data_IF_378226362335
#
_entry.id   IF_378226362335
#
_cell.length_a   1.000
_cell.length_b   1.000
_cell.length_c   1.000
_cell.angle_alpha   90.00
_cell.angle_beta   90.00
_cell.angle_gamma   90.00
#
_symmetry.space_group_name_H-M   'P 1'
#
loop_
_entity.id
_entity.type
_entity.pdbx_description
1 polymer ?
#
# COMPACT_ATOMS: atom_id res chain seq x y z
N UNK A 1 3.89 19.52 19.56
CA UNK A 1 3.40 17.64 18.93
C UNK A 1 4.03 16.91 19.53
N UNK A 2 3.10 16.32 20.47
CA UNK A 2 3.74 14.62 20.72
C UNK A 2 3.92 13.58 20.21
N UNK A 3 5.03 13.54 19.65
CA UNK A 3 5.54 12.01 18.57
C UNK A 3 5.64 11.08 19.75
N UNK A 4 4.22 9.66 19.09
CA UNK A 4 4.08 8.96 20.11
C UNK A 4 5.66 8.03 19.56
N UNK A 5 6.36 7.41 20.43
CA UNK A 5 7.65 7.05 20.64
C UNK A 5 6.87 5.43 19.40
N UNK A 6 7.95 4.90 18.74
CA UNK A 6 7.48 4.04 18.04
C UNK A 6 7.75 2.68 19.16
N UNK A 7 6.77 1.96 18.58
CA UNK A 7 7.04 0.48 19.46
C UNK A 7 7.82 -0.25 19.25
N UNK A 8 9.02 -0.65 20.08
CA UNK A 8 9.96 -1.81 20.29
C UNK A 8 9.85 -3.11 20.09
N UNK A 9 10.26 -4.05 19.11
CA UNK A 9 9.64 -5.19 19.08
C UNK A 9 11.39 -6.20 19.44
N UNK A 10 11.14 -7.00 20.53
CA UNK A 10 12.32 -7.50 21.45
C UNK A 10 13.11 -8.71 20.33
N UNK A 11 12.44 -8.99 19.19
CA UNK A 11 12.52 -9.69 18.36
C UNK A 11 12.34 -10.09 17.18
N UNK A 12 12.90 -9.54 15.73
CA UNK A 12 12.89 -9.87 14.27
C UNK A 12 11.28 -10.49 14.01
N UNK A 13 10.98 -11.96 14.47
CA UNK A 13 9.99 -12.66 14.17
C UNK A 13 8.16 -11.62 14.75
N UNK A 14 8.75 -10.93 15.54
CA UNK A 14 7.39 -10.19 16.19
C UNK A 14 6.71 -9.28 14.99
N UNK A 15 7.72 -8.51 14.84
CA UNK A 15 7.53 -6.90 13.16
C UNK A 15 7.08 -8.01 12.51
N UNK A 16 7.43 -9.35 11.98
CA UNK A 16 7.31 -10.11 10.51
C UNK A 16 5.44 -10.99 10.92
N UNK A 17 5.64 -11.19 12.13
CA UNK A 17 4.40 -11.38 12.25
C UNK A 17 2.87 -10.63 12.45
N UNK A 18 3.25 -9.15 13.09
CA UNK A 18 2.48 -8.26 13.16
C UNK A 18 2.42 -7.57 11.67
N UNK A 19 3.38 -7.58 10.66
CA UNK A 19 3.08 -7.82 9.26
C UNK A 19 2.00 -7.70 8.52
N UNK A 20 2.40 -9.74 8.77
CA UNK A 20 1.37 -10.62 8.30
C UNK A 20 0.05 -10.76 8.56
N UNK A 21 -0.04 -10.49 10.09
CA UNK A 21 -1.49 -10.04 10.21
C UNK A 21 -2.55 -8.57 9.98
N UNK A 22 -2.00 -7.76 9.49
CA UNK A 22 -1.77 -6.73 9.04
C UNK A 22 -2.59 -6.69 7.18
N UNK A 23 -1.42 -7.86 7.24
CA UNK A 23 -1.89 -7.61 5.20
C UNK A 23 -2.13 -8.46 4.95
N UNK A 24 -2.47 -9.97 5.05
CA UNK A 24 -2.22 -11.56 4.81
C UNK A 24 -1.44 -11.76 4.01
N UNK A 25 -0.04 -10.90 4.47
CA UNK A 25 1.34 -11.61 3.01
C UNK A 25 1.62 -12.91 3.85
N UNK A 26 2.53 -13.75 3.32
CA UNK A 26 3.43 -15.09 3.46
C UNK A 26 4.50 -14.42 4.17
N UNK A 27 4.87 -15.69 4.97
CA UNK A 27 5.88 -14.87 6.09
C UNK A 27 7.22 -14.66 5.43
N UNK A 28 7.82 -15.54 4.11
CA UNK A 28 8.95 -14.82 3.52
C UNK A 28 8.46 -13.54 2.46
N UNK A 29 7.60 -13.21 2.45
CA UNK A 29 7.51 -11.80 1.33
C UNK A 29 7.30 -10.90 2.90
N UNK A 30 6.51 -11.09 3.92
CA UNK A 30 6.21 -9.90 4.92
C UNK A 30 8.10 -9.73 5.68
N UNK A 31 9.27 -11.01 5.47
CA UNK A 31 10.27 -11.12 6.49
C UNK A 31 11.03 -9.77 5.39
N UNK A 32 11.05 -10.03 4.05
CA UNK A 32 11.85 -8.93 3.03
C UNK A 32 10.87 -7.29 3.50
N UNK A 33 10.20 -7.17 3.55
CA UNK A 33 9.57 -5.80 4.16
C UNK A 33 9.77 -5.50 5.08
N UNK A 34 9.98 -6.26 6.00
CA UNK A 34 10.21 -6.08 7.54
C UNK A 34 11.47 -5.57 8.08
N UNK A 35 12.64 -6.66 7.40
CA UNK A 35 14.40 -6.15 7.38
C UNK A 35 14.65 -5.43 7.00
N UNK A 36 14.05 -4.85 5.92
CA UNK A 36 14.00 -3.43 5.12
C UNK A 36 13.73 -2.36 6.15
N UNK A 37 12.67 -2.59 6.37
CA UNK A 37 11.53 -1.78 7.35
C UNK A 37 11.66 -0.88 8.66
N UNK A 38 12.75 -2.24 9.72
CA UNK A 38 13.21 -1.69 10.47
C UNK A 38 14.57 -1.06 11.01
N UNK A 39 14.91 -0.89 12.08
CA UNK A 39 16.13 -0.51 12.54
C UNK A 39 16.62 -1.34 14.06
N UNK A 40 17.54 -1.46 14.14
CA UNK A 40 18.25 -1.94 15.66
C UNK A 40 17.93 -0.48 16.55
N UNK A 41 17.66 -0.69 17.91
CA UNK A 41 17.81 0.11 18.83
C UNK A 41 17.86 -0.24 20.43
N UNK A 42 18.20 0.26 21.27
CA UNK A 42 17.67 -0.41 22.41
C UNK A 42 16.84 -1.48 23.19
N UNK A 43 17.23 -2.48 22.93
CA UNK A 43 15.69 -3.22 23.65
C UNK A 43 15.05 -4.05 22.25
N UNK A 44 15.68 -4.17 21.00
CA UNK A 44 15.61 -4.94 20.06
C UNK A 44 14.97 -3.87 18.68
N UNK A 45 14.23 -4.27 18.17
CA UNK A 45 13.69 -3.45 16.65
C UNK A 45 12.81 -2.57 16.69
N UNK A 46 13.30 -1.39 16.02
CA UNK A 46 12.12 -0.04 15.89
C UNK A 46 11.40 -0.17 14.34
N UNK A 47 10.22 -0.18 13.56
CA UNK A 47 10.12 0.53 13.19
C UNK A 47 11.07 1.79 12.14
N UNK A 48 11.46 1.91 11.24
CA UNK A 48 12.05 3.54 10.61
C UNK A 48 10.56 4.33 9.92
N UNK A 49 9.39 4.10 10.28
CA UNK A 49 8.39 4.91 9.63
C UNK A 49 8.45 5.83 10.02
N UNK A 50 8.10 7.32 9.07
CA UNK A 50 7.67 8.54 9.69
C UNK A 50 6.16 8.86 10.69
N UNK A 51 5.87 8.96 11.94
CA UNK A 51 4.42 8.95 12.45
C UNK A 51 3.69 9.88 11.50
N UNK A 52 4.24 10.74 11.25
CA UNK A 52 3.24 12.08 10.42
C UNK A 52 2.78 11.12 8.65
N UNK A 53 2.87 9.85 8.64
CA UNK A 53 2.47 9.22 7.25
C UNK A 53 1.21 8.36 7.92
N UNK A 54 1.01 8.97 8.86
CA UNK A 54 -0.32 7.87 9.51
C UNK A 54 -1.75 9.49 9.56
N UNK A 55 -1.03 10.46 9.54
CA UNK A 55 -2.18 11.81 9.15
C UNK A 55 -3.09 11.81 8.16
N UNK A 56 -4.23 12.32 7.95
CA UNK A 56 -5.27 12.60 6.58
C UNK A 56 -4.41 13.62 6.20
N UNK A 57 -4.80 13.04 4.65
CA UNK A 57 -4.13 14.16 3.81
C UNK A 57 -4.63 15.24 3.73
N UNK A 58 -4.01 16.19 3.80
CA UNK A 58 -4.78 17.94 4.01
C UNK A 58 -6.00 18.23 2.86
N UNK A 59 -5.25 17.62 1.34
CA UNK A 59 -6.13 17.90 0.11
C UNK A 59 -6.39 16.76 -0.76
N UNK A 60 -7.82 16.30 -0.87
CA UNK A 60 -7.99 14.68 -1.64
C UNK A 60 -8.45 15.46 -2.78
N UNK A 61 -7.83 14.77 -4.03
CA UNK A 61 -8.44 14.68 -5.53
C UNK A 61 -10.14 14.81 -5.36
N UNK A 62 -10.63 15.19 -6.50
CA UNK A 62 -11.89 14.97 -6.44
C UNK A 62 -11.88 13.83 -7.53
N UNK A 63 -13.05 12.60 -7.86
CA UNK A 63 -13.00 12.20 -8.70
C UNK A 63 -12.88 12.66 -10.23
N UNK A 64 -13.62 13.67 -10.32
CA UNK A 64 -12.61 14.62 -12.00
C UNK A 64 -11.61 14.59 -12.33
N UNK A 65 -11.25 14.92 -10.85
CA UNK A 65 -9.77 15.72 -11.02
C UNK A 65 -8.59 14.00 -11.02
N UNK A 66 -9.43 12.89 -11.07
CA UNK A 66 -8.71 11.20 -11.13
C UNK A 66 -8.85 11.42 -12.15
N UNK A 67 -9.69 11.53 -12.80
CA UNK A 67 -10.59 10.97 -14.42
C UNK A 67 -9.68 11.85 -15.57
N UNK A 68 -9.54 12.90 -15.22
CA UNK A 68 -8.38 14.08 -16.14
C UNK A 68 -7.07 13.31 -16.09
N UNK A 69 -6.93 13.09 -15.05
CA UNK A 69 -5.25 12.82 -14.74
C UNK A 69 -5.02 11.36 -15.76
N UNK A 70 -6.32 10.08 -15.43
CA UNK A 70 -5.99 8.77 -15.69
C UNK A 70 -6.29 8.88 -17.53
N UNK A 71 -6.93 9.84 -17.93
CA UNK A 71 -7.16 10.45 -19.68
C UNK A 71 -5.79 10.70 -20.32
N UNK A 72 -4.99 11.63 -19.25
CA UNK A 72 -3.81 12.37 -19.81
C UNK A 72 -3.06 11.29 -20.11
N UNK A 73 -2.97 10.02 -19.54
CA UNK A 73 -2.07 8.92 -19.62
C UNK A 73 -1.51 8.67 -21.51
N UNK A 74 -0.60 9.23 -21.96
CA UNK A 74 -0.01 8.46 -23.23
C UNK A 74 0.08 7.75 -23.89
N UNK A 75 1.25 6.99 -23.01
CA UNK A 75 1.57 6.01 -22.88
C UNK A 75 1.28 4.41 -22.67
N UNK A 76 1.50 3.62 -23.34
CA UNK A 76 0.99 1.91 -23.14
C UNK A 76 1.22 1.74 -21.50
N UNK A 77 -0.26 0.85 -21.29
CA UNK A 77 -0.01 1.05 -20.03
C UNK A 77 -0.78 -0.58 -19.43
N UNK A 78 -0.13 -1.17 -18.71
CA UNK A 78 -0.48 -2.38 -17.88
C UNK A 78 -1.25 -2.48 -16.42
N UNK A 79 -2.13 -2.24 -16.34
CA UNK A 79 -3.04 -1.93 -15.21
C UNK A 79 -3.49 -3.64 -14.91
N UNK A 80 -3.16 -4.08 -13.56
CA UNK A 80 -2.80 -5.59 -13.20
C UNK A 80 -3.58 -5.35 -11.79
N UNK A 81 -4.51 -5.52 -11.48
CA UNK A 81 -5.64 -5.77 -10.24
C UNK A 81 -5.44 -7.33 -9.52
N UNK A 82 -5.94 -7.50 -8.47
CA UNK A 82 -6.00 -8.00 -7.30
C UNK A 82 -7.69 -8.94 -7.48
N UNK A 83 -7.46 -10.47 -7.40
CA UNK A 83 -9.18 -10.65 -7.45
C UNK A 83 -9.17 -11.79 -5.78
N UNK A 84 -10.43 -11.44 -4.86
CA UNK A 84 -10.99 -10.30 -5.40
C UNK A 84 -10.90 -8.88 -4.87
N UNK A 85 -11.57 -8.00 -6.22
CA UNK A 85 -11.50 -6.81 -5.49
C UNK A 85 -11.48 -6.45 -4.11
N UNK A 86 -10.45 -5.29 -3.77
CA UNK A 86 -10.67 -4.80 -2.66
C UNK A 86 -11.66 -3.90 -2.04
N UNK A 87 -12.59 -4.50 -0.62
CA UNK A 87 -13.88 -3.21 -0.62
C UNK A 87 -13.51 -1.92 -1.01
N UNK A 88 -12.44 -1.43 -0.42
CA UNK A 88 -11.96 0.13 -1.18
C UNK A 88 -11.81 0.55 -2.28
N UNK A 89 -11.76 -0.40 -3.22
CA UNK A 89 -11.54 -0.11 -4.28
C UNK A 89 -12.63 -1.34 -5.23
N UNK A 90 -13.88 -1.10 -5.51
CA UNK A 90 -14.57 -2.22 -6.00
C UNK A 90 -14.31 -2.13 -7.69
N UNK A 91 -14.85 -3.59 -8.03
CA UNK A 91 -14.42 -4.13 -9.55
C UNK A 91 -15.02 -2.39 -10.02
N UNK A 92 -16.25 -2.21 -10.38
CA UNK A 92 -16.65 -1.39 -11.22
C UNK A 92 -16.01 0.23 -11.20
N UNK A 93 -14.94 0.43 -10.30
CA UNK A 93 -14.32 1.36 -9.76
C UNK A 93 -12.84 1.80 -10.85
N UNK A 94 -12.06 0.17 -10.61
CA UNK A 94 -11.14 -0.03 -11.54
C UNK A 94 -11.65 0.14 -12.80
N UNK A 95 -12.68 -0.70 -13.22
CA UNK A 95 -13.35 -0.57 -14.39
C UNK A 95 -13.44 0.85 -14.95
N UNK A 96 -14.18 1.43 -14.72
CA UNK A 96 -14.23 2.97 -14.64
C UNK A 96 -12.80 3.30 -14.99
N UNK A 97 -11.52 3.86 -14.17
CA UNK A 97 -10.59 3.80 -14.48
C UNK A 97 -9.78 3.78 -15.10
N UNK A 98 -10.01 2.49 -15.73
CA UNK A 98 -9.47 2.03 -16.94
C UNK A 98 -9.50 1.92 -18.06
N UNK A 99 -11.03 2.26 -18.05
CA UNK A 99 -11.56 2.68 -19.59
C UNK A 99 -11.38 4.41 -19.50
N UNK A 100 -10.83 4.87 -18.69
CA UNK A 100 -10.24 6.16 -18.87
C UNK A 100 -9.09 6.40 -19.70
N UNK A 101 -8.17 5.18 -19.34
CA UNK A 101 -6.69 5.31 -20.20
C UNK A 101 -7.12 4.67 -21.48
N UNK A 102 -6.44 5.28 -22.55
CA UNK A 102 -6.61 5.17 -23.99
C UNK A 102 -5.90 3.73 -24.33
N UNK A 103 -4.74 3.64 -23.69
CA UNK A 103 -4.20 2.29 -24.65
C UNK A 103 -3.86 1.43 -23.20
N UNK A 104 -4.93 1.18 -22.38
CA UNK A 104 -5.29 0.31 -21.14
C UNK A 104 -5.08 -1.15 -21.51
N UNK A 105 -4.33 -2.00 -21.16
CA UNK A 105 -4.69 -3.64 -21.15
C UNK A 105 -4.81 -3.93 -19.64
N UNK A 106 -6.25 -4.65 -19.29
CA UNK A 106 -6.60 -5.32 -17.83
C UNK A 106 -6.09 -6.78 -17.67
N UNK A 107 -5.26 -6.66 -16.16
CA UNK A 107 -4.88 -8.27 -16.08
C UNK A 107 -5.21 -8.22 -14.84
N UNK A 108 -5.99 -9.82 -14.27
CA UNK A 108 -6.45 -9.50 -13.26
C UNK A 108 -5.72 -10.81 -12.51
N UNK A 109 -5.42 -11.21 -11.05
CA UNK A 109 -4.48 -12.14 -10.61
C UNK A 109 -5.00 -12.21 -9.42
N UNK A 110 -5.44 -13.75 -8.96
CA UNK A 110 -5.60 -13.95 -7.85
C UNK A 110 -4.66 -13.38 -6.84
N UNK A 111 -5.52 -12.82 -5.82
CA UNK A 111 -4.58 -12.03 -4.52
C UNK A 111 -4.78 -12.68 -2.93
#
# INVERSE_FOLDING_TARGET
CHERPLRVFPSMEMPVRARMMANRLTEPAARLLVERGVRVVEGGYSWCSDPRLTLPAAIRMTEAQIDVLLASIACPTQAIFATPAQPYFPAALRDHRVAMMRDARLHLLPG
#
